data_IF_859149364896
#
_entry.id   IF_859149364896
#
_cell.length_a   1.000
_cell.length_b   1.000
_cell.length_c   1.000
_cell.angle_alpha   90.00
_cell.angle_beta   90.00
_cell.angle_gamma   90.00
#
_symmetry.space_group_name_H-M   'P 1'
#
loop_
_entity.id
_entity.type
_entity.pdbx_description
1 polymer ?
#
# COMPACT_ATOMS: atom_id res chain seq x y z
N UNK A 1 25.73 -6.74 49.51
CA UNK A 1 24.95 -7.17 48.91
C UNK A 1 23.60 -5.96 48.75
N UNK A 2 23.78 -5.89 47.89
CA UNK A 2 22.77 -4.25 47.36
C UNK A 2 22.86 -3.92 46.15
N UNK A 3 22.20 -4.50 45.21
CA UNK A 3 22.75 -3.92 43.45
C UNK A 3 21.21 -3.10 43.13
N UNK A 4 21.76 -1.80 43.06
CA UNK A 4 20.46 -0.93 42.63
C UNK A 4 19.74 -1.14 41.41
N UNK A 5 18.63 -1.93 41.25
CA UNK A 5 18.30 -1.98 40.09
C UNK A 5 17.53 -0.76 39.80
N UNK A 6 18.06 -0.15 38.60
CA UNK A 6 18.00 1.32 37.93
C UNK A 6 16.51 0.47 36.72
N UNK A 7 15.52 0.64 36.95
CA UNK A 7 14.08 0.50 36.49
C UNK A 7 14.75 1.49 34.48
N UNK A 8 15.35 0.76 33.92
CA UNK A 8 14.79 1.54 32.50
C UNK A 8 13.48 1.52 32.13
N UNK A 9 12.60 2.57 32.07
CA UNK A 9 11.51 3.41 31.55
C UNK A 9 11.27 2.36 30.35
N UNK A 10 10.88 2.11 29.72
CA UNK A 10 10.46 1.69 28.32
C UNK A 10 10.30 2.75 27.38
N UNK A 11 11.30 3.11 26.96
CA UNK A 11 11.13 4.50 26.11
C UNK A 11 10.29 4.48 24.75
N UNK A 12 9.50 5.34 25.20
CA UNK A 12 8.20 5.65 23.88
C UNK A 12 8.77 5.47 22.47
N UNK A 13 8.88 4.63 21.60
CA UNK A 13 9.40 4.68 19.88
C UNK A 13 9.42 6.53 19.65
N UNK A 14 10.81 6.89 19.38
CA UNK A 14 10.28 8.71 19.04
C UNK A 14 9.71 8.47 17.79
N UNK A 15 9.24 8.99 17.38
CA UNK A 15 8.19 9.41 16.09
C UNK A 15 9.82 9.37 14.82
N UNK A 16 9.68 8.62 13.78
CA UNK A 16 10.48 8.61 12.80
C UNK A 16 10.23 9.60 11.99
N UNK A 17 11.52 10.61 12.01
CA UNK A 17 11.20 12.26 11.85
C UNK A 17 10.96 12.29 10.30
N UNK A 18 9.91 12.37 9.28
CA UNK A 18 9.61 12.63 8.30
C UNK A 18 10.52 14.46 8.14
N UNK A 19 11.58 13.58 6.62
CA UNK A 19 12.18 14.36 6.14
C UNK A 19 11.47 15.67 5.37
N UNK A 20 11.29 16.86 5.58
CA UNK A 20 10.54 17.89 4.48
C UNK A 20 11.78 17.76 3.08
N UNK A 21 11.75 17.25 2.28
CA UNK A 21 12.41 17.37 0.43
C UNK A 21 12.56 18.85 0.44
N UNK A 22 13.64 18.89 -0.19
CA UNK A 22 13.84 20.23 -1.40
C UNK A 22 13.09 19.83 -2.94
N UNK A 23 13.08 20.41 -3.52
CA UNK A 23 13.00 20.19 -5.37
C UNK A 23 14.23 19.75 -5.97
N UNK A 24 15.39 20.19 -5.06
CA UNK A 24 16.79 19.45 -5.77
C UNK A 24 16.92 18.07 -5.24
N UNK A 25 16.33 17.74 -4.01
CA UNK A 25 16.58 16.19 -3.32
C UNK A 25 16.06 15.21 -3.97
N UNK A 26 14.49 15.98 -3.96
CA UNK A 26 13.51 15.22 -4.62
C UNK A 26 14.07 14.29 -6.60
N UNK A 27 15.04 15.33 -7.09
CA UNK A 27 15.44 15.29 -8.44
C UNK A 27 16.43 14.58 -7.93
N UNK A 28 17.36 14.20 -7.03
CA UNK A 28 18.49 13.62 -7.13
C UNK A 28 18.03 12.34 -6.66
N UNK A 29 17.24 12.45 -5.56
CA UNK A 29 16.55 10.84 -5.72
C UNK A 29 15.84 9.89 -6.70
N UNK A 30 15.35 10.82 -7.39
CA UNK A 30 14.42 10.17 -8.63
C UNK A 30 15.14 10.25 -9.91
N UNK A 31 16.85 10.58 -10.56
CA UNK A 31 17.26 10.92 -11.02
C UNK A 31 17.31 9.52 -11.76
N UNK A 32 16.79 9.80 -13.21
CA UNK A 32 17.04 8.73 -14.14
C UNK A 32 15.82 7.41 -13.92
N UNK A 33 15.14 8.13 -12.90
CA UNK A 33 13.77 6.92 -12.32
C UNK A 33 12.43 7.36 -13.12
N UNK A 34 12.01 6.29 -13.58
CA UNK A 34 9.98 5.82 -13.81
C UNK A 34 9.58 6.05 -13.05
N UNK A 35 8.78 6.69 -12.65
CA UNK A 35 7.50 6.86 -11.54
C UNK A 35 6.19 6.32 -12.16
N UNK A 36 5.49 5.40 -12.02
CA UNK A 36 4.13 5.54 -11.98
C UNK A 36 3.08 5.20 -11.09
N UNK A 37 2.23 6.02 -11.23
CA UNK A 37 1.82 6.61 -9.97
C UNK A 37 -0.46 5.52 -10.80
N UNK A 38 -0.62 4.97 -9.78
CA UNK A 38 -2.36 4.19 -10.06
C UNK A 38 -3.14 4.83 -9.03
N UNK A 39 -4.87 4.94 -9.54
CA UNK A 39 -5.62 5.47 -8.67
C UNK A 39 -6.70 7.12 -8.98
N UNK A 40 -7.05 7.03 -7.57
CA UNK A 40 -8.33 7.85 -7.70
C UNK A 40 -7.79 9.37 -8.01
N UNK A 41 -8.74 10.57 -7.33
CA UNK A 41 -8.78 12.08 -7.38
C UNK A 41 -7.22 12.15 -6.53
N UNK A 42 -6.80 11.57 -5.36
CA UNK A 42 -5.84 11.56 -3.84
C UNK A 42 -4.82 11.39 -5.16
N UNK A 43 -4.62 10.53 -5.96
CA UNK A 43 -3.41 9.70 -6.36
C UNK A 43 -3.37 10.46 -7.24
N UNK A 44 -3.92 11.11 -8.09
CA UNK A 44 -4.02 12.41 -8.60
C UNK A 44 -3.22 13.47 -8.60
N UNK A 45 -3.94 13.66 -7.28
CA UNK A 45 -3.04 14.95 -6.28
C UNK A 45 -1.57 14.50 -6.03
N UNK A 46 -1.37 13.27 -5.79
CA UNK A 46 -0.21 12.83 -5.24
C UNK A 46 0.71 12.62 -6.46
N UNK A 47 0.44 12.70 -7.87
CA UNK A 47 0.90 13.03 -9.23
C UNK A 47 1.46 14.59 -9.03
N UNK A 48 0.77 15.34 -8.80
CA UNK A 48 0.60 16.39 -9.26
C UNK A 48 1.30 17.38 -8.26
N UNK A 49 1.56 17.02 -7.20
CA UNK A 49 2.25 17.65 -5.93
C UNK A 49 3.90 17.06 -6.23
N UNK A 50 4.15 15.82 -6.98
CA UNK A 50 5.53 15.09 -7.50
C UNK A 50 5.55 15.78 -8.57
N UNK A 51 5.05 16.19 -9.52
CA UNK A 51 5.27 17.00 -10.87
C UNK A 51 6.02 18.44 -10.16
N UNK A 52 4.90 18.84 -9.33
CA UNK A 52 5.15 20.40 -8.82
C UNK A 52 6.56 20.06 -8.34
N UNK A 53 6.58 19.34 -6.98
CA UNK A 53 7.90 19.54 -6.76
C UNK A 53 9.25 18.96 -6.86
N UNK A 54 9.12 17.94 -8.29
CA UNK A 54 10.08 18.07 -9.10
C UNK A 54 10.94 19.42 -10.10
N UNK A 55 9.73 20.19 -9.85
CA UNK A 55 10.37 21.43 -10.72
C UNK A 55 10.70 22.55 -9.44
N UNK A 56 9.96 22.99 -8.47
CA UNK A 56 9.91 23.90 -7.66
C UNK A 56 9.76 23.85 -6.21
N UNK A 57 10.29 24.30 -5.06
CA UNK A 57 9.76 24.07 -3.68
C UNK A 57 8.35 24.90 -3.54
N UNK A 58 7.07 25.06 -4.27
CA UNK A 58 5.89 25.66 -4.25
C UNK A 58 5.02 24.48 -3.51
N UNK A 59 3.61 24.90 -3.12
CA UNK A 59 2.77 24.00 -3.20
C UNK A 59 1.80 24.14 -3.99
N UNK A 60 0.99 23.28 -4.31
CA UNK A 60 0.13 23.46 -5.21
C UNK A 60 -1.16 24.29 -5.06
N UNK A 61 -1.80 25.22 -6.03
CA UNK A 61 -2.88 25.75 -5.71
C UNK A 61 -4.31 24.95 -5.21
N UNK A 62 -5.74 25.74 -4.80
CA UNK A 62 -6.56 25.06 -4.51
C UNK A 62 -7.20 25.12 -6.28
N UNK A 63 -6.56 25.89 -6.95
CA UNK A 63 -7.14 25.58 -8.38
C UNK A 63 -6.93 24.50 -9.20
N UNK A 64 -5.49 24.31 -9.32
CA UNK A 64 -4.71 23.26 -9.79
C UNK A 64 -5.15 21.46 -8.73
N UNK A 65 -5.27 21.30 -7.53
CA UNK A 65 -6.01 20.60 -6.95
C UNK A 65 -7.38 19.93 -7.64
N UNK A 66 -8.16 21.15 -7.66
CA UNK A 66 -9.89 20.94 -8.23
C UNK A 66 -9.71 20.61 -9.78
N UNK A 67 -8.77 20.88 -10.76
CA UNK A 67 -8.80 20.33 -12.01
C UNK A 67 -8.21 19.18 -12.12
N UNK A 68 -8.86 18.46 -13.06
CA UNK A 68 -9.26 17.26 -13.94
C UNK A 68 -8.61 17.27 -15.17
N UNK A 69 -8.14 16.07 -15.61
CA UNK A 69 -8.45 16.25 -17.77
C UNK A 69 -7.83 17.11 -18.10
N UNK A 70 -6.90 18.56 -17.97
CA UNK A 70 -6.75 19.43 -18.09
C UNK A 70 -5.65 19.08 -19.45
N UNK A 71 -4.74 19.54 -20.32
CA UNK A 71 -4.42 19.23 -21.16
C UNK A 71 -3.30 19.31 -20.94
N UNK A 72 -2.60 20.08 -20.07
CA UNK A 72 -1.04 20.03 -19.49
C UNK A 72 -1.00 20.69 -18.40
N UNK A 73 -0.66 20.27 -17.35
CA UNK A 73 -0.36 20.90 -15.97
C UNK A 73 1.51 20.80 -14.98
N UNK A 74 2.23 21.86 -14.93
CA UNK A 74 3.45 22.45 -14.45
C UNK A 74 3.89 21.16 -15.93
N UNK A 75 4.29 22.10 -17.06
CA UNK A 75 4.84 20.87 -18.12
C UNK A 75 4.67 19.66 -18.72
N UNK A 76 3.37 19.11 -17.66
CA UNK A 76 3.15 17.67 -18.07
C UNK A 76 2.32 17.55 -19.52
N UNK A 77 1.98 16.59 -20.01
CA UNK A 77 0.96 16.36 -21.24
C UNK A 77 0.16 15.24 -20.69
N UNK A 78 -1.46 15.76 -20.88
CA UNK A 78 -2.44 14.34 -21.09
C UNK A 78 -2.07 13.65 -22.03
N UNK A 79 -1.97 12.37 -22.13
CA UNK A 79 -1.79 11.32 -23.07
C UNK A 79 -2.87 10.59 -23.75
N UNK A 80 -4.27 10.49 -22.61
CA UNK A 80 -5.34 10.02 -22.76
C UNK A 80 -6.73 10.20 -21.76
N UNK A 81 -7.47 10.27 -22.64
CA UNK A 81 -8.60 10.90 -21.80
C UNK A 81 -9.06 11.99 -21.11
N UNK A 82 -9.13 12.24 -20.06
CA UNK A 82 -9.89 13.56 -19.52
C UNK A 82 -10.25 14.87 -20.93
N UNK A 83 -9.69 15.98 -21.17
CA UNK A 83 -10.14 17.17 -22.37
C UNK A 83 -9.27 16.32 -23.65
N UNK A 84 -9.06 15.38 -23.84
CA UNK A 84 -8.58 14.49 -25.02
C UNK A 84 -10.15 13.41 -25.64
N UNK A 85 -11.21 13.41 -24.57
CA UNK A 85 -12.41 12.54 -24.12
C UNK A 85 -13.08 13.44 -24.13
N UNK A 86 -14.79 12.81 -23.42
CA UNK A 86 -15.37 13.33 -22.58
C UNK A 86 -15.16 13.52 -21.20
N UNK A 87 -15.28 14.71 -20.77
CA UNK A 87 -15.18 14.91 -19.14
C UNK A 87 -16.44 14.65 -18.55
N UNK A 88 -16.52 13.23 -18.08
CA UNK A 88 -17.33 13.03 -17.28
C UNK A 88 -17.04 12.32 -15.85
N UNK A 89 -18.17 12.06 -14.82
CA UNK A 89 -17.74 11.28 -13.41
C UNK A 89 -18.15 9.57 -13.44
N UNK A 90 -18.51 8.85 -14.87
CA UNK A 90 -18.97 7.93 -14.63
C UNK A 90 -17.41 6.90 -14.32
N UNK A 91 -17.68 5.36 -14.45
CA UNK A 91 -16.84 4.51 -13.96
C UNK A 91 -15.79 4.24 -15.46
N UNK A 92 -16.39 4.34 -16.47
CA UNK A 92 -15.57 4.55 -17.63
C UNK A 92 -14.35 6.07 -17.74
N UNK A 93 -14.41 6.68 -16.74
CA UNK A 93 -13.41 7.71 -16.97
C UNK A 93 -11.91 7.18 -17.17
N UNK A 94 -11.36 8.13 -18.10
CA UNK A 94 -9.82 7.74 -18.04
C UNK A 94 -8.81 9.37 -17.97
N UNK A 95 -7.81 8.91 -17.50
CA UNK A 95 -7.08 10.31 -17.65
C UNK A 95 -5.54 9.87 -17.16
N UNK A 96 -4.90 9.52 -18.27
CA UNK A 96 -3.44 9.55 -18.18
C UNK A 96 -2.63 10.60 -18.32
N UNK A 97 -1.71 10.74 -17.52
CA UNK A 97 -0.76 11.63 -17.69
C UNK A 97 0.65 11.62 -17.74
N UNK A 98 1.65 12.27 -18.42
CA UNK A 98 3.10 12.04 -18.23
C UNK A 98 3.66 13.71 -18.13
N UNK A 99 4.27 13.63 -17.09
CA UNK A 99 5.67 14.71 -17.16
C UNK A 99 6.61 13.97 -17.52
N UNK A 100 8.02 14.35 -17.83
CA UNK A 100 9.15 14.58 -18.46
C UNK A 100 10.16 16.30 -18.26
N UNK A 101 10.96 15.05 -17.27
CA UNK A 101 11.45 16.91 -17.44
C UNK A 101 12.09 17.42 -18.70
N UNK A 102 12.89 18.68 -18.78
CA UNK A 102 13.30 18.61 -19.73
C UNK A 102 14.95 18.38 -20.16
N UNK A 103 15.77 17.81 -18.64
CA UNK A 103 16.66 17.09 -18.80
C UNK A 103 17.03 15.42 -19.38
N UNK A 104 15.79 15.12 -19.19
CA UNK A 104 15.34 13.62 -19.46
C UNK A 104 15.41 12.71 -18.75
N UNK A 105 15.62 13.34 -17.65
CA UNK A 105 16.11 12.11 -16.25
C UNK A 105 15.16 11.61 -15.53
N UNK A 106 14.24 12.46 -14.93
CA UNK A 106 12.90 12.24 -14.58
C UNK A 106 11.68 12.16 -15.56
N UNK A 107 10.81 10.80 -15.14
CA UNK A 107 9.55 10.47 -16.20
C UNK A 107 8.76 10.22 -15.35
N UNK A 108 7.58 10.45 -14.87
CA UNK A 108 6.39 10.47 -13.87
C UNK A 108 5.01 10.22 -14.97
N UNK A 109 4.28 9.16 -14.93
CA UNK A 109 3.04 8.57 -15.38
C UNK A 109 1.86 8.40 -14.40
N UNK A 110 1.08 9.21 -15.02
CA UNK A 110 -0.23 8.78 -13.90
C UNK A 110 -1.35 8.12 -14.82
N UNK A 111 -2.18 7.05 -14.28
CA UNK A 111 -3.16 6.68 -14.72
C UNK A 111 -4.62 6.37 -13.71
N UNK A 112 -5.52 7.06 -14.52
CA UNK A 112 -6.67 6.94 -13.33
C UNK A 112 -7.24 5.68 -13.12
N UNK A 113 -7.24 5.10 -12.21
CA UNK A 113 -7.53 4.17 -11.82
C UNK A 113 -9.82 4.38 -11.79
N UNK A 114 -10.75 3.87 -12.28
CA UNK A 114 -12.14 3.69 -11.07
C UNK A 114 -12.36 2.38 -10.49
N UNK A 115 -11.08 1.09 -11.02
CA UNK A 115 -11.50 -0.29 -10.28
C UNK A 115 -10.17 -0.84 -10.17
N UNK A 116 -9.85 -1.36 -9.00
CA UNK A 116 -8.36 -2.09 -8.85
C UNK A 116 -7.84 -2.85 -9.69
N UNK A 117 -9.27 -3.87 -10.34
CA UNK A 117 -9.17 -4.92 -11.25
C UNK A 117 -10.01 -4.57 -12.84
N UNK A 118 -10.02 -4.39 -13.75
CA UNK A 118 -10.14 -4.08 -15.06
C UNK A 118 -8.89 -4.40 -16.27
N UNK A 119 -10.40 -4.91 -17.70
CA UNK A 119 -9.63 -4.40 -18.55
C UNK A 119 -8.61 -3.70 -18.91
N UNK A 120 -8.84 -2.45 -18.46
CA UNK A 120 -7.74 -1.18 -18.58
C UNK A 120 -6.90 -1.38 -17.82
N UNK A 121 -6.76 -1.84 -16.87
CA UNK A 121 -6.05 -2.13 -15.98
C UNK A 121 -4.67 -2.96 -16.71
N UNK A 122 -5.50 -4.07 -17.08
CA UNK A 122 -4.07 -5.17 -18.18
C UNK A 122 -3.88 -4.23 -19.13
N UNK A 123 -4.87 -3.58 -19.89
CA UNK A 123 -4.02 -2.48 -21.25
C UNK A 123 -2.72 -1.61 -20.39
N UNK A 124 -2.65 -1.17 -19.14
CA UNK A 124 -1.52 -0.58 -18.68
C UNK A 124 -0.47 -1.28 -18.31
N UNK A 125 -0.91 -2.62 -17.62
CA UNK A 125 0.09 -3.60 -17.03
C UNK A 125 1.02 -4.11 -18.60
N UNK A 126 -0.11 -4.50 -19.43
CA UNK A 126 0.65 -4.73 -21.05
C UNK A 126 1.66 -3.52 -21.49
N UNK A 127 1.59 -2.18 -20.88
CA UNK A 127 2.18 -1.15 -21.57
C UNK A 127 3.60 -1.26 -20.03
N UNK A 128 3.17 -1.46 -19.05
CA UNK A 128 4.56 -1.79 -18.52
C UNK A 128 5.09 -2.83 -18.39
N UNK A 129 4.72 -3.93 -19.58
CA UNK A 129 5.74 -5.21 -19.70
C UNK A 129 6.34 -4.70 -21.01
N UNK A 130 5.79 -4.02 -22.05
CA UNK A 130 6.64 -3.49 -23.13
C UNK A 130 6.94 -2.44 -23.39
N UNK A 131 6.46 -1.29 -22.18
CA UNK A 131 7.08 -0.08 -22.53
C UNK A 131 8.41 0.46 -21.72
N UNK A 132 8.80 1.25 -21.04
CA UNK A 132 9.92 2.06 -20.12
C UNK A 132 9.62 1.26 -19.18
N UNK A 133 10.56 0.37 -18.47
CA UNK A 133 10.55 -0.31 -16.91
C UNK A 133 10.43 0.57 -16.05
N UNK A 134 9.47 0.43 -15.06
CA UNK A 134 9.10 1.15 -14.00
C UNK A 134 10.39 0.91 -12.70
N UNK A 135 10.99 2.00 -12.20
CA UNK A 135 11.60 2.04 -10.84
C UNK A 135 11.03 2.27 -9.65
N UNK A 136 9.23 2.80 -9.50
CA UNK A 136 8.51 2.86 -8.55
C UNK A 136 7.26 2.82 -9.21
N UNK A 137 6.36 2.10 -8.52
CA UNK A 137 4.86 2.41 -8.49
C UNK A 137 4.36 2.73 -7.39
N UNK A 138 3.17 3.23 -7.43
CA UNK A 138 2.62 3.65 -6.48
C UNK A 138 1.11 3.64 -6.34
N UNK A 139 0.22 3.21 -5.43
CA UNK A 139 -0.66 2.49 -6.15
C UNK A 139 -2.55 2.90 -4.78
N UNK A 140 -2.96 2.94 -5.23
CA UNK A 140 -4.16 2.84 -4.46
C UNK A 140 -5.46 2.96 -5.24
N UNK A 141 -6.52 2.01 -5.15
CA UNK A 141 -7.75 2.16 -5.58
C UNK A 141 -8.91 1.57 -4.31
N UNK A 142 -8.74 2.16 -3.42
CA UNK A 142 -10.01 1.43 -2.61
C UNK A 142 -11.70 1.97 -2.94
N UNK A 143 -10.88 3.21 -2.84
CA UNK A 143 -12.41 4.07 -2.77
C UNK A 143 -13.19 4.16 -3.32
N UNK A 144 -12.91 3.72 -4.80
CA UNK A 144 -13.52 3.90 -5.91
C UNK A 144 -14.17 2.22 -6.12
N UNK A 145 -13.89 1.46 -5.75
CA UNK A 145 -14.25 0.01 -5.57
C UNK A 145 -15.15 0.01 -4.79
N UNK A 146 -15.13 0.26 -3.66
CA UNK A 146 -16.63 0.21 -2.51
C UNK A 146 -17.74 1.38 -2.55
N UNK A 147 -17.21 2.25 -2.83
CA UNK A 147 -18.00 3.41 -3.49
C UNK A 147 -19.25 3.51 -4.89
N UNK A 148 -18.57 2.65 -5.59
CA UNK A 148 -18.97 2.80 -7.02
C UNK A 148 -19.58 1.35 -7.78
N UNK A 149 -19.26 0.39 -7.17
CA UNK A 149 -19.23 -0.98 -7.71
C UNK A 149 -20.61 -1.70 -6.59
N UNK A 150 -20.91 -1.12 -5.70
CA UNK A 150 -22.15 -1.97 -5.19
C UNK A 150 -21.59 -2.30 -3.84
N UNK A 151 -22.62 -3.41 -3.07
CA UNK A 151 -22.70 -3.77 -1.78
C UNK A 151 -21.37 -4.96 -1.56
N UNK A 152 -21.03 -5.20 -2.96
CA UNK A 152 -19.77 -6.48 -2.75
C UNK A 152 -18.27 -5.94 -2.26
N UNK A 153 -18.43 -6.24 -0.89
CA UNK A 153 -16.95 -6.04 -0.53
C UNK A 153 -15.89 -7.45 -1.11
N UNK A 154 -16.87 -8.54 -1.37
CA UNK A 154 -16.09 -9.57 -1.76
C UNK A 154 -15.41 -9.51 -3.28
N UNK A 155 -16.28 -9.15 -4.09
CA UNK A 155 -15.66 -8.30 -5.51
C UNK A 155 -14.53 -7.63 -5.16
N UNK A 156 -14.48 -6.42 -4.11
CA UNK A 156 -12.77 -5.78 -3.79
C UNK A 156 -11.76 -6.85 -3.43
N UNK A 157 -12.06 -7.95 -2.45
CA UNK A 157 -10.57 -8.59 -2.17
C UNK A 157 -10.37 -9.23 -3.56
N UNK A 158 -11.67 -9.95 -4.35
CA UNK A 158 -10.97 -11.12 -5.19
C UNK A 158 -10.56 -9.88 -6.01
N UNK A 159 -10.62 -8.86 -6.32
CA UNK A 159 -10.04 -7.99 -7.57
C UNK A 159 -8.02 -7.94 -6.91
N UNK A 160 -8.31 -7.27 -5.52
CA UNK A 160 -6.78 -7.16 -4.83
C UNK A 160 -6.05 -8.46 -5.24
N UNK A 161 -6.43 -9.93 -4.90
CA UNK A 161 -5.56 -11.03 -5.14
C UNK A 161 -5.17 -10.96 -6.69
N UNK A 162 -5.98 -10.43 -7.74
CA UNK A 162 -5.86 -10.90 -9.20
C UNK A 162 -4.63 -9.72 -9.20
N UNK A 163 -4.94 -8.53 -8.98
CA UNK A 163 -3.96 -7.36 -9.65
C UNK A 163 -3.02 -7.28 -8.47
N UNK A 164 -3.02 -8.35 -7.19
CA UNK A 164 -1.30 -8.04 -6.88
C UNK A 164 -0.60 -9.22 -7.36
N UNK A 165 -1.33 -10.63 -7.80
CA UNK A 165 -0.63 -11.46 -8.32
C UNK A 165 -0.29 -11.36 -10.02
N UNK A 166 -1.15 -10.29 -10.69
CA UNK A 166 -0.47 -9.41 -11.63
C UNK A 166 0.54 -8.64 -11.50
N UNK A 167 0.73 -7.67 -10.68
CA UNK A 167 1.66 -7.04 -10.64
C UNK A 167 3.22 -7.67 -9.79
N UNK A 168 3.08 -8.65 -9.38
CA UNK A 168 4.35 -9.89 -9.40
C UNK A 168 4.48 -10.33 -10.50
N UNK A 169 3.68 -10.84 -11.66
CA UNK A 169 3.88 -11.30 -12.53
C UNK A 169 4.64 -9.75 -13.83
N UNK A 170 4.30 -8.80 -13.90
CA UNK A 170 4.56 -8.01 -14.48
C UNK A 170 5.64 -6.76 -14.21
N UNK A 171 5.86 -6.79 -13.11
CA UNK A 171 7.05 -5.53 -12.50
C UNK A 171 7.82 -6.26 -12.25
N UNK A 172 9.41 -5.96 -12.87
CA UNK A 172 10.89 -6.37 -12.34
C UNK A 172 11.20 -6.57 -10.75
N UNK A 173 11.85 -7.82 -10.46
CA UNK A 173 12.29 -7.60 -8.87
C UNK A 173 12.90 -6.66 -8.61
N UNK A 174 13.57 -5.69 -9.42
CA UNK A 174 14.01 -4.51 -9.42
C UNK A 174 12.95 -3.17 -8.64
N UNK A 175 11.61 -3.09 -9.25
CA UNK A 175 10.43 -2.13 -9.23
C UNK A 175 10.12 -2.07 -7.87
N UNK A 176 10.00 -1.11 -6.83
CA UNK A 176 9.50 -0.87 -5.60
C UNK A 176 8.25 -0.97 -6.08
N UNK A 177 7.25 -1.72 -5.73
CA UNK A 177 5.88 -1.30 -5.40
C UNK A 177 5.24 -0.62 -4.03
N UNK A 178 4.60 0.33 -3.71
CA UNK A 178 4.05 0.87 -2.85
C UNK A 178 2.68 1.05 -2.36
N UNK A 179 1.98 -0.50 -1.56
CA UNK A 179 1.11 -0.04 -1.53
C UNK A 179 0.36 1.64 -0.65
N UNK A 180 -0.02 2.35 -1.24
CA UNK A 180 -0.82 3.17 -0.47
C UNK A 180 -2.08 2.99 -0.06
N UNK A 181 -2.32 2.76 1.59
CA UNK A 181 -3.68 2.99 2.26
C UNK A 181 -4.36 4.06 1.65
N UNK A 182 -5.63 3.65 1.79
CA UNK A 182 -6.87 4.78 1.63
C UNK A 182 -7.05 5.97 3.28
N UNK A 183 -6.45 7.22 2.77
CA UNK A 183 -6.63 8.08 3.45
C UNK A 183 -8.34 7.97 4.28
N UNK A 184 -8.25 8.95 5.46
CA UNK A 184 -9.80 8.62 6.59
C UNK A 184 -10.74 9.63 6.05
N UNK A 185 -12.08 8.82 5.72
CA UNK A 185 -13.07 9.77 5.32
C UNK A 185 -13.68 10.14 6.45
N UNK A 186 -14.40 11.57 6.08
CA UNK A 186 -15.00 12.40 7.02
C UNK A 186 -16.05 12.02 7.10
N UNK A 187 -17.45 12.01 8.50
CA UNK A 187 -18.43 11.47 8.35
C UNK A 187 -19.62 11.90 7.78
N UNK A 188 -19.37 12.71 6.56
CA UNK A 188 -20.13 12.85 5.57
C UNK A 188 -19.03 13.05 4.22
N UNK A 189 -20.00 12.03 3.78
CA UNK A 189 -19.20 11.79 1.72
C UNK A 189 -19.85 12.59 0.96
N UNK A 190 -19.73 13.29 0.72
CA UNK A 190 -20.73 14.62 -1.01
C UNK A 190 -20.11 14.50 -1.76
N UNK A 191 -20.77 15.27 -3.01
CA UNK A 191 -20.14 15.02 -4.42
C UNK A 191 -21.06 13.83 -5.09
N UNK A 192 -19.92 14.14 -6.60
CA UNK A 192 -20.32 12.58 -7.53
C UNK A 192 -19.06 11.63 -7.37
N UNK A 193 -18.49 11.80 -6.14
CA UNK A 193 -17.63 10.33 -5.45
C UNK A 193 -18.83 8.81 -5.06
N UNK A 194 -19.96 9.53 -4.23
CA UNK A 194 -20.74 8.13 -4.30
C UNK A 194 -22.33 8.61 -5.10
N UNK A 195 -22.55 7.35 -5.91
CA UNK A 195 -23.79 7.44 -6.72
C UNK A 195 -24.63 7.35 -5.61
N UNK A 196 -26.39 8.54 -6.04
CA UNK A 196 -27.49 8.20 -5.75
C UNK A 196 -27.99 7.10 -5.23
N UNK A 197 -28.21 6.12 -5.74
CA UNK A 197 -28.48 4.75 -5.46
C UNK A 197 -27.95 4.44 -4.29
N UNK A 198 -26.57 4.46 -3.58
CA UNK A 198 -25.77 3.97 -3.06
C UNK A 198 -25.42 4.79 -2.37
N UNK A 199 -26.35 6.03 -1.64
CA UNK A 199 -26.48 7.03 -0.89
C UNK A 199 -27.10 6.01 0.49
N UNK A 200 -27.68 5.11 0.56
CA UNK A 200 -27.77 4.40 1.71
C UNK A 200 -26.61 3.93 2.50
N UNK A 201 -25.37 3.26 2.01
CA UNK A 201 -24.09 2.78 1.78
C UNK A 201 -22.89 4.14 2.64
N UNK A 202 -23.41 4.99 2.55
CA UNK A 202 -22.97 6.31 3.01
C UNK A 202 -22.31 5.87 4.37
N UNK A 203 -23.12 5.80 5.20
CA UNK A 203 -23.21 4.95 6.20
C UNK A 203 -21.93 4.27 7.14
N UNK A 204 -21.99 3.04 5.99
CA UNK A 204 -20.91 2.15 6.25
C UNK A 204 -19.27 2.41 5.91
N UNK A 205 -19.35 3.04 4.31
CA UNK A 205 -18.13 3.24 3.90
C UNK A 205 -16.92 3.99 4.69
N UNK A 206 -17.26 4.77 5.63
CA UNK A 206 -15.65 4.89 6.19
C UNK A 206 -15.15 2.99 7.15
N UNK A 207 -15.98 2.35 7.50
CA UNK A 207 -16.11 1.36 7.99
C UNK A 207 -15.25 0.53 7.33
N UNK A 208 -16.11 0.25 6.07
CA UNK A 208 -15.70 -0.30 4.95
C UNK A 208 -14.24 -0.53 4.35
N UNK A 209 -13.76 1.17 4.22
CA UNK A 209 -12.44 1.83 4.01
C UNK A 209 -11.46 1.42 5.29
N UNK A 210 -11.69 1.03 6.43
CA UNK A 210 -10.79 0.65 7.30
C UNK A 210 -10.44 -0.88 7.09
N UNK A 211 -11.50 -1.65 6.93
CA UNK A 211 -11.54 -2.80 6.49
C UNK A 211 -11.25 -3.30 5.13
N UNK A 212 -11.32 -2.74 4.17
CA UNK A 212 -10.65 -2.71 2.97
C UNK A 212 -8.69 -2.30 2.44
N UNK A 213 -8.59 -1.40 3.71
CA UNK A 213 -7.29 -1.11 4.21
C UNK A 213 -6.67 -2.16 4.49
N UNK A 214 -7.19 -2.64 6.09
CA UNK A 214 -6.77 -3.92 6.53
C UNK A 214 -6.47 -5.02 5.92
N UNK A 215 -7.20 -5.41 4.91
CA UNK A 215 -7.30 -6.45 3.72
C UNK A 215 -6.11 -6.50 2.87
N UNK A 216 -5.99 -5.32 2.33
CA UNK A 216 -5.08 -5.02 1.58
C UNK A 216 -3.80 -4.85 1.78
N UNK A 217 -3.73 -4.06 2.51
CA UNK A 217 -1.98 -4.22 3.65
C UNK A 217 -1.51 -5.43 4.01
N UNK A 218 -2.42 -6.71 4.49
CA UNK A 218 -2.40 -8.03 4.77
C UNK A 218 -2.21 -8.84 3.73
N UNK A 219 -2.81 -8.62 2.50
CA UNK A 219 -2.44 -9.15 1.15
C UNK A 219 -0.59 -8.44 0.29
N UNK A 220 -1.03 -7.17 0.60
CA UNK A 220 0.12 -6.57 0.19
C UNK A 220 1.93 -7.66 1.30
N UNK A 221 1.56 -7.49 2.28
CA UNK A 221 2.48 -8.14 2.93
C UNK A 221 2.84 -9.76 2.37
N UNK A 222 1.99 -10.38 2.18
CA UNK A 222 2.08 -11.72 1.37
C UNK A 222 2.79 -11.48 0.33
N UNK A 223 2.48 -10.63 -0.45
CA UNK A 223 3.34 -10.87 -1.88
C UNK A 223 4.46 -9.38 -1.57
N UNK A 224 5.17 -9.26 -0.42
CA UNK A 224 6.04 -8.63 -0.13
C UNK A 224 6.16 -7.10 -1.36
N UNK A 225 5.05 -6.40 -1.22
CA UNK A 225 4.87 -5.22 -1.42
C UNK A 225 5.13 -4.13 -0.18
N UNK A 226 5.59 -3.22 -0.52
CA UNK A 226 5.61 -2.12 0.62
C UNK A 226 4.53 -1.33 1.11
N UNK A 227 3.75 -0.55 1.77
CA UNK A 227 3.19 -0.42 2.20
C UNK A 227 3.06 0.71 3.45
N UNK A 228 2.33 2.06 2.79
CA UNK A 228 2.09 3.35 3.19
C UNK A 228 0.77 3.55 4.00
N UNK A 229 0.67 3.36 5.35
CA UNK A 229 -0.59 3.75 5.72
C UNK A 229 -1.02 5.44 6.24
N UNK A 230 -1.03 6.16 4.96
CA UNK A 230 -2.01 6.80 4.78
C UNK A 230 -3.39 6.81 5.71
N UNK A 231 -3.79 6.03 6.14
CA UNK A 231 -4.65 6.41 7.07
C UNK A 231 -4.80 6.35 8.62
N UNK A 232 -3.57 5.77 9.32
CA UNK A 232 -2.86 6.12 9.95
C UNK A 232 -2.33 7.56 10.01
N UNK A 233 -1.50 7.67 9.14
CA UNK A 233 -0.74 9.32 9.26
C UNK A 233 -1.63 10.34 9.27
N UNK A 234 -2.67 10.54 8.03
CA UNK A 234 -4.13 11.44 8.52
C UNK A 234 -4.83 11.37 9.62
N UNK A 235 -5.03 10.40 10.10
CA UNK A 235 -6.44 10.21 10.98
C UNK A 235 -6.94 11.15 12.10
N UNK A 236 -5.95 12.12 12.31
CA UNK A 236 -6.04 13.40 13.52
C UNK A 236 -6.16 14.58 12.62
N UNK A 237 -5.64 14.75 10.80
CA UNK A 237 -5.19 16.03 9.96
C UNK A 237 -6.60 16.74 10.05
N UNK A 238 -7.90 16.05 10.63
CA UNK A 238 -9.22 16.50 10.04
C UNK A 238 -9.43 17.85 9.77
N UNK A 239 -8.28 18.85 9.91
CA UNK A 239 -8.40 20.54 9.75
C UNK A 239 -7.92 20.63 7.88
N UNK A 240 -6.96 19.74 7.63
CA UNK A 240 -6.60 19.65 6.15
C UNK A 240 -7.74 18.94 5.24
N UNK A 241 -8.80 18.50 5.66
CA UNK A 241 -9.73 17.60 4.82
C UNK A 241 -10.77 18.29 4.57
N UNK A 242 -11.37 18.15 3.21
CA UNK A 242 -11.88 19.10 2.59
C UNK A 242 -13.68 18.78 3.36
N UNK A 243 -14.32 19.84 2.73
CA UNK A 243 -15.68 19.55 3.19
C UNK A 243 -16.82 18.47 2.47
N UNK A 244 -16.07 18.23 1.91
CA UNK A 244 -16.72 16.65 0.69
C UNK A 244 -16.53 15.61 1.62
N UNK A 245 -15.89 15.42 2.35
CA UNK A 245 -15.02 14.44 3.37
C UNK A 245 -14.48 13.47 2.76
N UNK A 246 -13.79 13.86 1.62
CA UNK A 246 -12.95 13.36 1.19
C UNK A 246 -11.38 13.91 0.49
N UNK A 247 -11.80 14.60 -0.17
CA UNK A 247 -10.70 15.12 -0.58
C UNK A 247 -9.63 16.16 0.10
N UNK A 248 -8.13 16.56 -0.02
CA UNK A 248 -7.54 17.46 0.96
C UNK A 248 -6.86 18.00 0.70
N UNK A 249 -6.46 19.21 1.31
CA UNK A 249 -5.11 20.56 1.15
C UNK A 249 -4.30 20.35 0.28
N UNK A 250 -3.50 21.08 -0.12
CA UNK A 250 -2.35 21.07 -0.40
C UNK A 250 -0.80 20.82 0.49
N UNK A 251 -1.46 21.08 1.40
CA UNK A 251 -0.58 20.85 2.86
C UNK A 251 -0.44 19.55 2.71
N UNK A 252 -1.95 18.37 3.22
CA UNK A 252 -2.10 17.59 3.17
C UNK A 252 -0.76 16.57 2.14
N UNK A 253 -1.13 16.94 1.03
CA UNK A 253 -0.50 16.20 -0.29
C UNK A 253 0.89 16.20 -0.34
N UNK A 254 1.22 17.73 0.38
CA UNK A 254 3.01 17.91 -0.08
C UNK A 254 3.44 16.67 1.41
N UNK A 255 2.83 16.62 2.95
CA UNK A 255 3.33 15.53 3.65
C UNK A 255 2.97 14.48 3.20
N UNK A 256 1.74 13.67 2.29
CA UNK A 256 2.27 12.70 1.85
C UNK A 256 3.33 12.53 0.91
N UNK A 257 3.66 13.43 -0.19
CA UNK A 257 4.83 13.33 -0.51
C UNK A 257 5.92 13.17 -0.36
N UNK A 258 6.37 13.81 1.24
CA UNK A 258 7.44 13.50 1.96
C UNK A 258 7.17 12.38 2.43
N UNK A 259 6.63 12.03 3.08
CA UNK A 259 6.15 10.54 3.92
C UNK A 259 6.42 9.39 2.81
N UNK A 260 5.91 9.29 1.64
CA UNK A 260 6.20 8.49 0.36
C UNK A 260 8.14 8.77 -0.13
N UNK A 261 8.56 9.45 -0.52
CA UNK A 261 9.42 9.81 -1.10
C UNK A 261 10.53 9.38 0.09
N UNK A 262 10.50 10.11 1.92
CA UNK A 262 11.23 9.28 2.73
C UNK A 262 11.11 7.94 2.89
N UNK A 263 10.49 7.25 2.24
CA UNK A 263 10.12 5.95 2.44
C UNK A 263 10.58 5.51 1.09
N UNK A 264 10.66 5.90 0.10
CA UNK A 264 11.40 5.06 -1.27
C UNK A 264 12.36 5.57 -1.19
N UNK A 265 13.40 6.71 -0.42
CA UNK A 265 14.58 6.72 0.32
C UNK A 265 15.55 5.88 0.84
N UNK A 266 14.61 5.77 2.47
CA UNK A 266 15.04 4.42 2.91
C UNK A 266 15.12 2.88 2.13
N UNK A 267 14.17 3.13 1.09
CA UNK A 267 13.63 1.53 0.96
C UNK A 267 14.88 1.28 -0.19
N UNK A 268 15.53 2.58 -1.25
CA UNK A 268 16.61 2.27 -2.25
C UNK A 268 17.51 2.26 -1.36
N UNK A 269 18.03 2.59 0.54
CA UNK A 269 19.18 2.71 0.92
C UNK A 269 19.87 4.21 0.68
N UNK A 270 19.19 5.17 0.24
CA UNK A 270 19.52 6.49 0.05
C UNK A 270 20.12 7.41 1.59
N UNK A 271 20.88 7.79 2.05
CA UNK A 271 20.55 8.86 3.08
C UNK A 271 20.17 10.09 2.95
N UNK A 272 19.02 10.84 3.55
CA UNK A 272 18.40 11.80 3.68
C UNK A 272 18.99 12.81 4.04
N UNK A 273 18.68 14.22 4.05
CA UNK A 273 19.51 15.32 4.50
C UNK A 273 18.90 15.35 6.02
N UNK A 274 20.35 15.35 6.56
CA UNK A 274 19.89 15.55 8.11
C UNK A 274 19.64 16.82 8.74
N UNK A 275 18.64 17.15 9.15
CA UNK A 275 18.29 18.84 9.28
C UNK A 275 17.36 18.48 10.86
N UNK A 276 17.86 19.59 11.60
CA UNK A 276 17.33 19.59 12.67
C UNK A 276 15.99 19.27 13.32
N UNK A 277 15.57 18.53 14.50
CA UNK A 277 13.94 18.03 14.29
C UNK A 277 13.39 19.58 15.13
N UNK A 278 12.67 20.09 13.96
CA UNK A 278 11.81 21.15 13.88
C UNK A 278 10.47 20.35 14.37
N UNK A 279 9.52 20.31 15.76
CA UNK A 279 8.84 19.73 15.59
C UNK A 279 7.32 20.00 14.91
N UNK A 280 7.11 18.62 14.24
CA UNK A 280 6.23 18.76 13.30
C UNK A 280 4.95 19.29 13.36
N UNK A 281 4.47 20.42 12.69
CA UNK A 281 3.08 21.84 12.80
C UNK A 281 1.78 20.32 12.67
N UNK A 282 2.03 19.27 11.93
CA UNK A 282 1.09 18.39 12.16
C UNK A 282 0.89 17.61 13.75
N UNK A 283 1.76 17.80 14.19
CA UNK A 283 1.85 17.16 15.90
C UNK A 283 0.48 17.63 16.99
N UNK A 284 0.81 19.39 16.92
CA UNK A 284 -0.05 19.80 17.47
C UNK A 284 -1.10 19.38 17.75
N UNK A 285 -1.94 18.92 16.91
CA UNK A 285 -3.35 18.47 16.97
C UNK A 285 -3.97 17.14 17.85
N UNK A 286 -2.45 16.92 18.61
CA UNK A 286 -2.88 15.84 19.73
C UNK A 286 -3.10 16.32 20.67
N UNK A 287 -4.25 16.13 21.27
CA UNK A 287 -4.43 16.55 22.71
C UNK A 287 -3.56 15.94 23.76
N UNK A 288 -2.64 16.75 24.62
CA UNK A 288 -2.06 16.57 25.83
C UNK A 288 -2.87 15.29 26.70
N UNK A 289 -2.45 14.16 26.98
CA UNK A 289 -2.87 13.60 28.31
C UNK A 289 -2.40 13.76 29.03
N UNK A 290 -1.76 14.84 29.49
CA UNK A 290 -1.95 15.64 31.49
C UNK A 290 -2.64 15.12 32.15
N UNK A 291 -3.35 14.17 32.61
CA UNK A 291 -3.91 14.12 33.84
C UNK A 291 -2.92 12.64 34.40
N UNK A 292 -2.30 13.42 35.34
CA UNK A 292 -2.04 12.38 36.59
C UNK A 292 -3.01 11.55 37.30
N UNK A 293 -3.01 10.23 37.36
CA UNK A 293 -4.42 9.74 38.13
C UNK A 293 -4.11 9.79 39.51
N UNK A 294 -5.56 10.78 39.80
CA UNK A 294 -5.70 11.19 41.63
C UNK A 294 -6.41 9.39 41.56
N UNK A 295 -5.96 8.59 42.36
CA UNK A 295 -7.04 7.66 42.71
C UNK A 295 -8.04 8.07 43.39
N UNK A 296 -9.29 7.83 43.37
CA UNK A 296 -10.54 8.29 43.97
C UNK A 296 -11.12 7.00 44.58
N UNK A 297 -11.44 7.10 46.18
CA UNK A 297 -11.91 6.10 46.74
C UNK A 297 -13.20 4.95 46.19
N UNK A 298 -13.09 4.11 46.44
CA UNK A 298 -14.56 3.33 46.18
C UNK A 298 -15.84 3.48 47.36
N UNK A 299 -16.79 3.76 47.35
CA UNK A 299 -18.11 3.70 48.10
C UNK A 299 -18.87 3.12 46.49
N UNK A 300 -19.94 2.38 46.90
CA UNK A 300 -21.12 2.14 46.68
C UNK A 300 -22.40 2.56 46.74
N UNK A 301 -23.70 3.01 46.34
CA UNK A 301 -24.60 1.78 45.26
C UNK A 301 -24.95 2.75 44.10
N UNK A 302 -26.16 2.54 43.31
CA UNK A 302 -26.85 1.46 43.35
C UNK A 302 -27.45 1.10 42.12
N UNK A 303 -29.14 0.33 42.10
CA UNK A 303 -29.30 -0.08 40.87
C UNK A 303 -30.41 0.72 40.47
N UNK A 304 -30.38 1.00 38.88
CA UNK A 304 -31.70 1.39 38.83
C UNK A 304 -31.14 1.61 36.64
N UNK A 305 -32.28 1.19 35.94
CA UNK A 305 -32.24 0.72 34.47
C UNK A 305 -32.11 2.00 34.25
N UNK A 306 -31.29 2.34 32.99
CA UNK A 306 -31.40 2.61 31.25
C UNK A 306 -30.68 2.32 30.68
N UNK A 307 -31.23 1.65 29.18
CA UNK A 307 -30.14 1.59 28.29
C UNK A 307 -29.22 2.87 27.59
N UNK A 308 -28.36 2.85 27.76
CA UNK A 308 -27.75 3.89 27.13
C UNK A 308 -26.68 3.33 26.38
N UNK A 309 -25.84 3.36 25.08
CA UNK A 309 -24.68 2.72 24.44
C UNK A 309 -23.57 3.39 25.03
N UNK A 310 -22.59 2.21 25.30
CA UNK A 310 -21.48 2.20 26.34
C UNK A 310 -20.36 2.46 25.26
N UNK A 311 -19.82 3.37 25.99
CA UNK A 311 -18.34 3.49 24.80
C UNK A 311 -17.58 2.28 24.65
N UNK A 312 -17.02 1.68 23.83
CA UNK A 312 -15.75 0.71 23.80
C UNK A 312 -15.04 0.84 24.45
N UNK A 313 -14.23 -0.17 25.07
CA UNK A 313 -12.94 -0.13 26.00
C UNK A 313 -12.29 -1.38 25.51
N UNK A 314 -11.47 -0.53 24.97
CA UNK A 314 -10.45 -1.68 24.46
C UNK A 314 -9.69 -2.61 25.36
N UNK A 315 -10.01 -4.21 25.13
CA UNK A 315 -10.10 -5.10 26.15
C UNK A 315 -10.75 -6.48 26.38
N UNK A 316 -11.92 -6.21 25.48
CA UNK A 316 -13.16 -6.86 25.46
C UNK A 316 -12.54 -8.09 24.62
N UNK A 317 -12.44 -9.62 24.78
CA UNK A 317 -12.58 -10.86 23.75
C UNK A 317 -13.76 -11.23 22.99
N UNK A 318 -13.46 -11.18 21.60
CA UNK A 318 -14.69 -11.66 21.02
C UNK A 318 -15.04 -12.92 21.15
N UNK A 319 -16.02 -13.78 20.88
CA UNK A 319 -15.95 -15.19 20.79
C UNK A 319 -15.83 -15.66 19.75
N UNK A 320 -14.73 -16.86 20.09
CA UNK A 320 -14.27 -18.02 19.40
C UNK A 320 -15.22 -18.29 18.59
N UNK A 321 -14.49 -18.53 17.47
CA UNK A 321 -14.35 -18.94 15.55
C UNK A 321 -15.66 -20.28 15.30
N UNK A 322 -16.04 -20.86 16.70
CA UNK A 322 -16.86 -22.53 16.29
C UNK A 322 -18.65 -22.02 15.34
N UNK A 323 -19.32 -20.73 15.17
CA UNK A 323 -20.09 -20.84 14.72
C UNK A 323 -20.11 -21.13 13.09
N UNK A 324 -19.37 -21.43 12.37
CA UNK A 324 -19.24 -21.59 10.80
C UNK A 324 -17.69 -22.61 10.35
N UNK A 325 -18.87 -23.83 11.08
CA UNK A 325 -18.17 -25.21 10.27
C UNK A 325 -19.79 -25.49 9.51
N UNK A 326 -19.40 -26.18 8.17
CA UNK A 326 -20.26 -27.07 7.70
C UNK A 326 -18.89 -27.34 6.20
N UNK A 327 -19.06 -29.15 6.42
CA UNK A 327 -18.85 -29.96 5.28
C UNK A 327 -19.12 -30.88 6.01
N UNK A 328 -19.48 -32.41 5.54
CA UNK A 328 -18.63 -32.67 4.01
C UNK A 328 -19.39 -33.37 3.04
N UNK A 329 -19.46 -33.99 2.05
CA UNK A 329 -18.74 -35.09 1.58
C UNK A 329 -18.82 -35.44 0.19
N UNK A 330 -17.38 -36.28 -0.41
CA UNK A 330 -17.20 -36.63 -1.54
C UNK A 330 -17.61 -36.51 -2.84
N UNK A 331 -16.91 -36.66 -3.80
CA UNK A 331 -16.28 -37.84 -4.11
C UNK A 331 -15.28 -37.54 -5.66
N UNK A 332 -14.46 -38.50 -6.13
CA UNK A 332 -13.54 -38.90 -7.56
C UNK A 332 -12.86 -38.05 -8.10
N UNK A 333 -11.71 -38.25 -8.01
CA UNK A 333 -10.85 -38.94 -8.71
C UNK A 333 -10.37 -37.84 -10.55
N UNK A 334 -9.06 -37.83 -10.59
CA UNK A 334 -8.02 -37.56 -11.76
C UNK A 334 -7.53 -39.13 -11.97
N UNK A 335 -6.53 -39.21 -12.96
CA UNK A 335 -5.49 -38.56 -13.76
C UNK A 335 -5.46 -38.31 -14.98
N UNK A 336 -4.61 -37.38 -15.59
CA UNK A 336 -3.86 -37.37 -16.41
C UNK A 336 -3.04 -38.35 -17.67
N UNK A 337 -2.48 -37.29 -18.89
CA UNK A 337 -1.33 -37.76 -19.50
C UNK A 337 -0.93 -37.14 -20.71
N UNK A 338 0.12 -36.97 -21.44
CA UNK A 338 1.72 -36.80 -20.88
C UNK A 338 2.15 -35.97 -22.17
N UNK A 339 3.92 -35.41 -22.06
CA UNK A 339 4.15 -35.34 -23.34
C UNK A 339 5.32 -34.04 -23.27
N UNK A 340 7.37 -34.48 -22.83
CA UNK A 340 8.25 -33.60 -22.93
C UNK A 340 8.83 -33.67 -24.51
N UNK A 341 10.04 -32.60 -24.42
CA UNK A 341 10.84 -32.81 -25.72
C UNK A 341 11.64 -31.08 -25.49
N UNK A 342 12.93 -31.27 -25.78
CA UNK A 342 14.08 -30.49 -24.94
C UNK A 342 14.85 -29.98 -25.59
N UNK A 343 15.70 -28.86 -25.20
CA UNK A 343 16.95 -28.80 -25.33
C UNK A 343 17.33 -26.64 -26.34
N UNK A 344 17.82 -25.81 -25.27
CA UNK A 344 19.61 -25.96 -25.79
C UNK A 344 19.99 -24.57 -24.73
N UNK A 345 21.20 -24.61 -24.80
CA UNK A 345 22.26 -23.99 -23.60
C UNK A 345 22.75 -22.45 -24.47
N UNK A 346 22.88 -21.85 -23.27
CA UNK A 346 23.65 -20.37 -23.62
C UNK A 346 24.45 -20.08 -22.35
N UNK A 347 25.43 -19.51 -22.05
CA UNK A 347 26.71 -19.10 -20.89
C UNK A 347 27.14 -18.13 -20.89
N UNK A 348 27.23 -17.00 -19.57
CA UNK A 348 27.16 -15.83 -19.65
C UNK A 348 28.71 -15.69 -18.85
N UNK A 349 29.24 -14.54 -19.55
CA UNK A 349 30.90 -14.21 -19.08
C UNK A 349 30.63 -13.29 -18.10
N UNK A 350 31.67 -13.68 -17.26
CA UNK A 350 32.14 -13.13 -15.77
C UNK A 350 32.17 -11.52 -15.28
N UNK A 351 31.53 -11.46 -14.04
CA UNK A 351 30.95 -9.91 -14.06
C UNK A 351 32.48 -9.67 -12.66
N UNK A 352 33.06 -8.39 -12.44
CA UNK A 352 33.75 -8.06 -11.84
C UNK A 352 33.54 -8.37 -9.91
N UNK A 353 34.88 -8.76 -9.10
CA UNK A 353 34.48 -8.86 -7.76
C UNK A 353 33.98 -7.85 -6.71
N UNK A 354 33.53 -8.28 -6.07
CA UNK A 354 32.81 -7.22 -4.47
C UNK A 354 34.33 -6.77 -3.58
N UNK A 355 33.86 -5.22 -3.71
CA UNK A 355 34.91 -4.79 -2.64
C UNK A 355 34.29 -4.66 -1.42
N UNK A 356 35.12 -5.62 0.17
CA UNK A 356 34.51 -5.27 1.13
C UNK A 356 34.18 -3.78 1.96
N UNK A 357 32.93 -3.49 2.35
CA UNK A 357 32.31 -2.15 3.54
C UNK A 357 32.44 -2.97 4.96
N UNK A 358 32.84 -1.74 5.85
CA UNK A 358 33.02 -2.61 7.01
C UNK A 358 31.59 -2.35 7.63
N UNK A 359 30.74 -2.72 8.66
CA UNK A 359 29.38 -2.38 9.83
C UNK A 359 29.70 -1.39 10.42
N UNK A 360 28.56 -0.93 10.55
CA UNK A 360 28.58 -0.46 11.68
C UNK A 360 26.82 -0.59 12.42
N UNK A 361 26.87 -0.59 13.44
CA UNK A 361 25.25 -1.10 14.08
C UNK A 361 24.51 0.41 13.85
N UNK A 362 23.45 0.85 13.92
CA UNK A 362 22.41 1.97 13.84
C UNK A 362 21.10 1.51 13.03
N UNK A 363 20.36 1.22 14.01
CA UNK A 363 18.55 0.99 13.43
C UNK A 363 18.14 2.36 13.72
N UNK A 364 18.05 3.41 12.75
CA UNK A 364 17.01 4.07 12.41
C UNK A 364 15.60 3.13 11.70
N UNK A 365 14.90 3.48 12.74
CA UNK A 365 13.57 2.96 11.96
C UNK A 365 12.31 3.87 11.17
N UNK A 366 12.30 3.78 9.92
CA UNK A 366 11.33 4.53 9.33
C UNK A 366 9.95 4.91 9.99
N UNK A 367 8.70 6.00 9.33
CA UNK A 367 7.50 5.83 9.43
C UNK A 367 6.62 4.70 9.32
N UNK A 368 5.22 4.38 9.78
CA UNK A 368 4.76 3.85 9.30
C UNK A 368 4.15 2.78 8.40
N UNK A 369 5.81 2.20 7.84
CA UNK A 369 5.42 1.58 6.43
C UNK A 369 6.07 -0.12 6.54
N UNK A 370 5.34 -0.74 6.39
CA UNK A 370 5.89 -1.87 5.96
C UNK A 370 6.06 -2.59 4.96
N UNK A 371 7.76 -2.43 5.43
CA UNK A 371 8.43 -3.16 4.04
C UNK A 371 8.22 -4.80 3.99
N UNK A 372 8.19 -5.41 2.89
CA UNK A 372 7.78 -6.34 2.80
C UNK A 372 8.42 -7.27 3.58
N UNK A 373 7.66 -8.10 4.56
CA UNK A 373 7.82 -8.31 5.73
C UNK A 373 8.60 -9.97 6.24
N UNK A 374 9.62 -9.45 6.67
CA UNK A 374 10.28 -10.57 7.67
C UNK A 374 9.07 -10.77 8.83
N UNK A 375 9.00 -11.81 9.44
CA UNK A 375 7.49 -12.03 10.75
C UNK A 375 8.12 -11.27 11.54
N UNK A 376 8.53 -9.81 12.04
CA UNK A 376 8.63 -9.41 13.27
C UNK A 376 7.94 -7.99 13.68
N UNK A 377 6.81 -8.21 14.16
CA UNK A 377 5.99 -7.93 15.14
C UNK A 377 5.98 -5.83 15.26
N UNK A 378 4.95 -5.43 14.73
CA UNK A 378 4.42 -4.05 15.23
C UNK A 378 3.94 -4.39 16.58
N UNK A 379 4.03 -3.45 16.94
CA UNK A 379 3.26 -3.17 18.03
C UNK A 379 1.76 -2.51 17.44
N UNK A 380 0.73 -2.95 16.68
CA UNK A 380 -0.03 -2.58 16.46
C UNK A 380 -1.33 -2.92 17.70
N UNK A 381 -2.53 -2.21 17.38
CA UNK A 381 -3.88 -3.01 18.28
C UNK A 381 -4.64 -4.17 17.78
N UNK A 382 -3.83 -4.97 17.02
CA UNK A 382 -4.73 -5.92 16.93
C UNK A 382 -3.64 -7.71 17.01
N UNK A 383 -3.95 -8.09 18.59
CA UNK A 383 -3.38 -9.27 18.71
C UNK A 383 -3.67 -10.16 17.71
N UNK A 384 -2.12 -10.94 17.63
CA UNK A 384 -1.63 -12.11 16.84
C UNK A 384 -1.08 -13.00 18.03
N UNK A 385 -1.39 -14.77 17.37
CA UNK A 385 -0.54 -15.61 17.99
C UNK A 385 0.83 -15.98 17.86
N UNK A 386 1.52 -16.51 19.09
CA UNK A 386 3.51 -16.50 18.29
C UNK A 386 3.39 -17.63 17.20
N UNK A 387 4.45 -17.81 15.82
CA UNK A 387 4.98 -18.73 15.55
C UNK A 387 6.12 -17.87 14.59
N UNK A 388 7.62 -18.73 15.40
CA UNK A 388 8.69 -17.53 14.42
C UNK A 388 9.64 -18.70 13.86
N UNK A 389 10.06 -17.61 13.36
CA UNK A 389 11.22 -18.22 11.58
C UNK A 389 12.26 -16.95 11.21
N UNK A 390 12.99 -17.20 10.54
CA UNK A 390 14.31 -16.27 9.78
C UNK A 390 13.85 -15.53 8.29
N UNK A 391 14.15 -14.54 8.04
CA UNK A 391 13.66 -14.56 6.92
C UNK A 391 14.34 -14.53 5.62
N UNK A 392 13.92 -14.18 4.30
CA UNK A 392 14.45 -14.67 2.89
C UNK A 392 14.25 -13.62 2.07
N UNK A 393 14.71 -12.88 1.28
CA UNK A 393 14.56 -12.14 0.04
C UNK A 393 13.44 -12.69 -0.70
N UNK A 394 12.49 -11.79 -1.33
CA UNK A 394 11.59 -12.45 -2.04
C UNK A 394 12.41 -13.57 -3.20
N UNK A 395 11.16 -14.30 -3.13
CA UNK A 395 11.70 -15.93 -3.77
C UNK A 395 10.94 -15.92 -4.49
N UNK A 396 11.80 -16.66 -5.78
CA UNK A 396 11.35 -17.12 -7.22
C UNK A 396 10.23 -17.64 -6.86
N UNK A 397 9.07 -17.98 -7.41
CA UNK A 397 7.96 -18.45 -8.19
C UNK A 397 8.39 -20.19 -8.71
N UNK A 398 9.46 -20.63 -8.87
CA UNK A 398 10.08 -21.85 -8.98
C UNK A 398 10.43 -22.35 -7.06
N UNK A 399 10.64 -22.01 -6.61
CA UNK A 399 11.06 -22.43 -5.09
C UNK A 399 10.13 -22.49 -4.00
N UNK A 400 8.66 -22.28 -4.76
CA UNK A 400 7.01 -22.65 -3.55
C UNK A 400 6.87 -23.91 -4.11
N UNK A 401 7.58 -24.82 -5.00
CA UNK A 401 6.82 -26.23 -5.43
C UNK A 401 7.81 -27.15 -5.41
N UNK A 402 8.57 -27.30 -3.85
CA UNK A 402 9.78 -28.46 -3.51
C UNK A 402 9.15 -28.67 -2.30
N UNK A 403 7.95 -28.80 -1.92
CA UNK A 403 7.80 -30.34 -0.92
C UNK A 403 7.07 -31.48 -1.13
N UNK A 404 6.56 -32.55 -0.62
CA UNK A 404 5.65 -33.54 -1.15
C UNK A 404 5.43 -33.98 -2.47
N UNK A 405 5.33 -35.13 -2.52
CA UNK A 405 5.74 -36.93 -2.00
C UNK A 405 6.66 -37.76 -3.39
N UNK A 406 7.11 -38.40 -2.17
CA UNK A 406 7.76 -39.90 -2.93
C UNK A 406 6.67 -40.64 -2.32
N UNK A 407 6.57 -41.57 -2.80
CA UNK A 407 6.74 -43.19 -2.64
C UNK A 407 7.04 -44.16 -3.71
N UNK A 408 7.78 -45.11 -3.27
CA UNK A 408 8.04 -46.37 -4.37
C UNK A 408 7.23 -47.20 -4.89
N UNK A 409 7.60 -48.22 -6.13
CA UNK A 409 6.64 -49.32 -6.66
C UNK A 409 7.16 -49.81 -7.88
N UNK A 410 7.89 -50.59 -7.93
CA UNK A 410 8.14 -51.68 -8.90
C UNK A 410 6.81 -52.65 -9.09
N UNK A 411 5.97 -52.69 -10.07
CA UNK A 411 6.77 -54.15 -11.29
C UNK A 411 5.91 -54.04 -12.32
N UNK A 412 6.22 -55.34 -13.26
CA UNK A 412 7.42 -55.75 -13.53
C UNK A 412 7.53 -55.53 -15.34
N UNK A 413 8.49 -56.38 -15.46
CA UNK A 413 9.01 -56.83 -17.28
C UNK A 413 8.20 -57.98 -17.66
N UNK A 414 7.85 -57.46 -19.40
CA UNK A 414 7.59 -58.98 -19.86
C UNK A 414 7.50 -58.17 -21.37
N UNK A 415 8.73 -58.36 -22.03
CA UNK A 415 9.46 -59.24 -23.41
C UNK A 415 8.22 -59.45 -24.33
N UNK A 416 8.21 -59.53 -25.45
CA UNK A 416 7.67 -59.64 -26.85
C UNK A 416 7.71 -58.95 -27.95
N UNK A 417 8.86 -59.17 -29.10
CA UNK A 417 9.01 -59.53 -30.24
C UNK A 417 8.15 -58.53 -31.61
N UNK A 418 8.17 -58.29 -32.50
CA UNK A 418 8.47 -57.99 -33.79
C UNK A 418 7.45 -57.81 -34.65
N UNK A 419 6.88 -56.73 -35.41
CA UNK A 419 6.89 -57.09 -36.94
C UNK A 419 5.61 -57.27 -37.51
N UNK A 420 4.31 -56.31 -38.09
CA UNK A 420 3.30 -56.56 -38.80
C UNK A 420 3.02 -55.35 -39.50
#
# INVERSE_FOLDING_TARGET
WSSVWRNEEPRCPLPSAMVHLQASEVQQLLHNKFVVILGDSIQRAVYKDLVLLLQKDSLLTAAQLKAKGELSFEQDQLVAGGQLGELHNGTQYREVRQFCSGSGHHLVRFYFLTRVYSEYLEDVLEELTYGPTPDLVIINSCLWDLSRYGRCSMSYRENLERVFVRMDQVLPDSCLLVWNMAMPLGERVTGGFLLPELQPLAGSLRRDVVEGNFYSATLAGDHCFDVLDLHFHFRHAVRHRHRDGVHWDQHAHRHLSHLLLTHVADAWGVELPKRDHHPDPWIEDRPEMDHPFQGIHRQPPDVGEQLQDTPFFPGQPFPPHEFFSYNPVEDFSTPTHLGCGPGVNFVPGPLPPPVPSPVPYGQHRGPVVHRGMPRCIPNGPYPMPRMGGPCRQRLRHSDRLIHTHKPDGRPPAHSGTWLG
#
